data_IF_729605964290
#
_entry.id   IF_729605964290
#
_cell.length_a   1.000
_cell.length_b   1.000
_cell.length_c   1.000
_cell.angle_alpha   90.00
_cell.angle_beta   90.00
_cell.angle_gamma   90.00
#
_symmetry.space_group_name_H-M   'P 1'
#
loop_
_entity.id
_entity.type
_entity.pdbx_description
1 polymer ?
#
# COMPACT_ATOMS: atom_id res chain seq x y z
N UNK A 1 -19.95 1.15 -8.85
CA UNK A 1 -19.04 0.59 -9.85
C UNK A 1 -19.69 -1.20 -9.09
N UNK A 2 -19.57 -1.71 -7.80
CA UNK A 2 -19.62 -2.89 -7.07
C UNK A 2 -21.08 -3.78 -7.16
N UNK A 3 -22.06 -1.89 -6.86
CA UNK A 3 -23.29 -2.93 -7.37
C UNK A 3 -23.95 -2.85 -9.05
N UNK A 4 -23.25 -2.50 -10.15
CA UNK A 4 -23.12 -2.31 -11.54
C UNK A 4 -24.16 -0.95 -11.58
N UNK A 5 -24.19 0.06 -10.95
CA UNK A 5 -24.46 1.38 -10.70
C UNK A 5 -24.00 2.44 -11.79
N UNK A 6 -22.28 1.83 -11.76
CA UNK A 6 -21.59 2.37 -12.60
C UNK A 6 -20.54 2.30 -13.43
N UNK A 7 -19.96 3.26 -13.94
CA UNK A 7 -18.65 2.41 -14.71
C UNK A 7 -17.38 3.02 -13.74
N UNK A 8 -16.27 2.59 -13.46
CA UNK A 8 -14.99 2.45 -13.03
C UNK A 8 -14.74 4.01 -13.26
N UNK A 9 -14.32 4.67 -14.47
CA UNK A 9 -14.33 5.58 -14.89
C UNK A 9 -15.12 6.79 -14.43
N UNK A 10 -16.48 6.69 -14.30
CA UNK A 10 -17.48 7.89 -13.76
C UNK A 10 -16.87 7.92 -12.03
N UNK A 11 -16.33 7.16 -11.43
CA UNK A 11 -16.07 7.32 -10.06
C UNK A 11 -14.61 8.06 -9.57
N UNK A 12 -13.87 7.82 -10.75
CA UNK A 12 -12.31 8.17 -10.93
C UNK A 12 -12.38 10.10 -10.94
N UNK A 13 -11.67 10.40 -9.79
CA UNK A 13 -11.39 12.12 -9.51
C UNK A 13 -10.03 12.01 -9.90
N UNK A 14 -9.94 13.10 -11.23
CA UNK A 14 -8.54 13.98 -11.65
C UNK A 14 -7.93 14.81 -10.26
N UNK A 15 -6.96 13.84 -9.77
CA UNK A 15 -5.95 14.59 -9.09
C UNK A 15 -5.09 15.40 -9.87
N UNK A 16 -3.81 16.38 -9.05
CA UNK A 16 -2.94 17.21 -9.67
C UNK A 16 -1.88 16.45 -10.22
N UNK A 17 -1.47 16.57 -11.44
CA UNK A 17 -0.19 16.59 -12.06
C UNK A 17 -0.54 15.05 -12.97
N UNK A 18 -1.87 14.73 -13.26
CA UNK A 18 -2.34 13.57 -13.94
C UNK A 18 -2.96 12.45 -12.72
N UNK A 19 -2.72 12.35 -11.73
CA UNK A 19 -2.74 11.65 -10.75
C UNK A 19 -4.26 11.03 -11.02
N UNK A 20 -4.72 10.16 -11.01
CA UNK A 20 -5.90 9.19 -10.48
C UNK A 20 -6.29 8.90 -9.57
N UNK A 21 -7.48 9.33 -8.97
CA UNK A 21 -8.16 8.65 -7.84
C UNK A 21 -8.92 8.22 -7.27
N UNK A 22 -9.49 7.03 -6.73
CA UNK A 22 -10.63 6.48 -7.43
C UNK A 22 -10.71 6.32 -5.56
N UNK A 23 -11.60 7.16 -4.69
CA UNK A 23 -11.72 7.12 -3.80
C UNK A 23 -12.77 6.21 -3.05
N UNK A 24 -11.85 5.72 -1.86
CA UNK A 24 -12.48 4.76 -1.24
C UNK A 24 -13.57 5.44 -0.38
N UNK A 25 -14.92 4.35 -0.12
CA UNK A 25 -16.26 4.75 0.55
C UNK A 25 -16.21 4.70 1.78
N UNK A 26 -15.46 5.31 2.80
CA UNK A 26 -15.12 5.70 4.11
C UNK A 26 -16.94 5.52 4.88
N UNK A 27 -16.72 4.00 5.62
CA UNK A 27 -17.67 3.87 6.52
C UNK A 27 -18.69 3.07 5.61
N UNK A 28 -18.24 2.13 4.53
CA UNK A 28 -19.37 1.01 4.05
C UNK A 28 -18.62 -0.18 4.48
N UNK A 29 -19.27 -0.49 5.23
CA UNK A 29 -18.59 -1.80 6.16
C UNK A 29 -18.86 -3.27 5.30
N UNK A 30 -19.49 -2.97 3.74
CA UNK A 30 -19.61 -4.29 2.78
C UNK A 30 -18.03 -4.39 1.71
N UNK A 31 -17.13 -3.55 2.26
CA UNK A 31 -15.79 -3.53 1.70
C UNK A 31 -15.20 -4.99 1.86
N UNK A 32 -14.75 -5.37 2.95
CA UNK A 32 -14.23 -6.34 3.27
C UNK A 32 -15.47 -8.00 3.23
N UNK A 33 -16.53 -7.83 3.13
CA UNK A 33 -17.34 -8.97 2.84
C UNK A 33 -17.76 -8.81 1.20
N UNK A 34 -16.99 -8.79 0.48
CA UNK A 34 -18.04 -8.81 -0.84
C UNK A 34 -18.18 -10.36 -1.69
N UNK A 35 -19.35 -10.46 -2.16
CA UNK A 35 -18.95 -11.69 -2.67
C UNK A 35 -18.09 -11.77 -4.36
N UNK A 36 -17.43 -12.70 -4.42
CA UNK A 36 -16.52 -13.16 -5.39
C UNK A 36 -16.71 -12.61 -6.71
N UNK A 37 -18.20 -12.58 -7.14
CA UNK A 37 -18.62 -11.67 -8.58
C UNK A 37 -18.33 -10.28 -8.11
N UNK A 38 -18.55 -9.58 -7.48
CA UNK A 38 -18.07 -8.09 -7.30
C UNK A 38 -16.80 -7.71 -7.61
N UNK A 39 -15.92 -8.42 -7.35
CA UNK A 39 -14.57 -9.03 -7.31
C UNK A 39 -13.93 -9.21 -8.76
N UNK A 40 -15.03 -10.31 -9.68
CA UNK A 40 -14.72 -10.09 -11.05
C UNK A 40 -15.10 -8.46 -11.73
N UNK A 41 -16.29 -8.04 -11.40
CA UNK A 41 -16.25 -6.97 -12.11
C UNK A 41 -15.69 -5.65 -12.14
N UNK A 42 -15.06 -6.01 -10.59
CA UNK A 42 -13.56 -4.94 -10.93
C UNK A 42 -12.71 -5.08 -11.37
N UNK A 43 -11.93 -6.09 -11.55
CA UNK A 43 -11.00 -7.02 -12.18
C UNK A 43 -11.24 -6.29 -14.08
N UNK A 44 -12.93 -6.72 -14.07
CA UNK A 44 -12.67 -6.25 -15.69
C UNK A 44 -12.69 -4.59 -15.78
N UNK A 45 -13.42 -3.93 -14.83
CA UNK A 45 -13.17 -2.50 -14.65
C UNK A 45 -11.94 -2.27 -14.58
N UNK A 46 -10.66 -2.46 -13.87
CA UNK A 46 -9.47 -2.09 -13.70
C UNK A 46 -8.74 -2.79 -15.09
N UNK A 47 -8.76 -4.07 -15.86
CA UNK A 47 -8.46 -4.27 -16.90
C UNK A 47 -8.64 -3.22 -17.81
N UNK A 48 -9.40 -2.40 -18.16
CA UNK A 48 -9.79 -1.49 -19.34
C UNK A 48 -8.78 -0.56 -19.06
N UNK A 49 -8.53 -0.55 -17.61
CA UNK A 49 -7.96 0.91 -17.53
C UNK A 49 -6.08 1.31 -17.51
N UNK A 50 -5.85 -0.41 -17.77
CA UNK A 50 -4.37 -1.44 -17.62
C UNK A 50 -3.32 -0.35 -18.17
N UNK A 51 -3.86 -0.45 -19.51
CA UNK A 51 -3.24 0.55 -20.56
C UNK A 51 -2.82 2.00 -20.17
N UNK A 52 -3.08 2.50 -19.30
CA UNK A 52 -3.09 3.70 -18.90
C UNK A 52 -2.65 3.92 -17.56
N UNK A 53 -2.08 3.20 -16.76
CA UNK A 53 -1.10 3.22 -15.68
C UNK A 53 0.12 2.61 -15.60
N UNK A 54 0.66 3.66 -15.13
CA UNK A 54 2.10 3.69 -15.01
C UNK A 54 2.24 2.47 -13.18
N UNK A 55 1.77 2.97 -12.51
CA UNK A 55 2.18 2.63 -11.15
C UNK A 55 0.73 2.39 -10.38
N UNK A 56 -0.05 1.83 -9.50
CA UNK A 56 -1.27 1.57 -9.07
C UNK A 56 -0.69 1.81 -7.44
N UNK A 57 -1.08 2.91 -6.73
CA UNK A 57 -0.65 2.83 -5.24
C UNK A 57 -2.20 2.64 -4.46
N UNK A 58 -2.40 1.31 -3.65
CA UNK A 58 -2.80 1.20 -2.62
C UNK A 58 -3.06 1.59 -1.61
N UNK A 59 -3.82 2.90 -0.95
CA UNK A 59 -3.39 3.24 0.32
C UNK A 59 -4.63 2.15 1.24
N UNK A 60 -3.99 1.49 2.42
CA UNK A 60 -4.91 0.52 3.06
C UNK A 60 -4.63 1.48 4.85
N UNK A 61 -5.99 1.22 5.67
CA UNK A 61 -5.76 1.35 6.89
C UNK A 61 -4.63 0.68 7.99
N UNK A 62 -4.76 1.27 8.73
CA UNK A 62 -3.16 0.05 9.59
C UNK A 62 -3.71 -0.52 10.61
N UNK A 63 -2.42 -1.81 10.42
CA UNK A 63 -3.31 -2.82 11.44
C UNK A 63 -3.11 -3.99 10.13
N UNK A 64 -3.84 -5.14 11.10
CA UNK A 64 -3.57 -6.61 9.98
C UNK A 64 -5.30 -7.32 9.67
N UNK A 65 -5.94 -6.10 9.57
CA UNK A 65 -7.45 -6.64 8.76
C UNK A 65 -7.64 -7.42 8.01
N UNK A 66 -8.40 -8.06 7.39
CA UNK A 66 -8.20 -9.16 6.21
C UNK A 66 -8.22 -8.06 5.06
N UNK A 67 -8.46 -6.98 4.67
CA UNK A 67 -8.88 -6.25 3.45
C UNK A 67 -6.95 -5.73 3.46
N UNK A 68 -6.42 -5.28 4.63
CA UNK A 68 -5.47 -5.13 4.47
C UNK A 68 -3.87 -5.83 3.92
N UNK A 69 -4.97 -7.09 4.61
CA UNK A 69 -4.06 -8.48 4.17
C UNK A 69 -3.75 -8.83 2.73
N UNK A 70 -5.39 -8.53 2.26
CA UNK A 70 -5.58 -9.16 0.67
C UNK A 70 -4.79 -8.86 0.03
N UNK A 71 -4.94 -6.83 0.21
CA UNK A 71 -4.19 -5.97 -0.62
C UNK A 71 -2.66 -6.28 -1.11
N UNK A 72 -2.51 -6.11 0.26
CA UNK A 72 -0.58 -6.08 0.48
C UNK A 72 0.11 -7.48 0.02
N UNK A 73 -1.14 -8.86 -0.04
CA UNK A 73 -0.20 -9.83 -0.86
C UNK A 73 -0.47 -9.89 -2.46
N UNK A 74 -1.84 -9.11 -3.11
CA UNK A 74 -1.71 -9.13 -4.19
C UNK A 74 -1.11 -8.23 -4.58
N UNK A 75 -0.09 -7.09 -4.14
CA UNK A 75 0.69 -6.16 -4.36
C UNK A 75 1.76 -6.94 -5.22
N UNK A 76 2.41 -6.12 -5.85
CA UNK A 76 3.57 -6.68 -6.48
C UNK A 76 4.91 -5.74 -4.98
N UNK A 77 4.79 -5.19 -4.96
CA UNK A 77 6.05 -4.57 -4.05
C UNK A 77 4.81 -3.91 -2.47
N UNK A 78 5.30 -4.59 -1.26
CA UNK A 78 4.78 -3.77 0.05
C UNK A 78 5.46 -3.26 1.08
N UNK A 79 5.29 -1.65 1.38
CA UNK A 79 5.67 -1.03 1.57
C UNK A 79 5.13 -0.64 2.84
N UNK A 80 5.97 -0.92 4.16
CA UNK A 80 5.59 -0.86 5.53
C UNK A 80 6.26 0.54 6.22
N UNK A 81 5.07 1.25 6.46
CA UNK A 81 5.92 2.59 6.92
C UNK A 81 5.82 2.48 8.55
N UNK A 82 6.68 3.12 9.08
CA UNK A 82 6.78 2.97 10.66
C UNK A 82 7.46 3.94 10.65
N UNK A 83 6.87 4.24 11.93
CA UNK A 83 7.23 5.76 13.28
C UNK A 83 8.18 4.94 14.48
N UNK A 84 8.91 6.02 14.64
CA UNK A 84 9.48 5.71 16.17
C UNK A 84 8.62 5.63 17.48
N UNK A 85 8.42 4.57 17.76
CA UNK A 85 6.77 4.64 18.45
C UNK A 85 6.98 2.70 18.44
N UNK A 86 6.61 2.21 20.40
CA UNK A 86 6.54 0.93 20.34
C UNK A 86 5.23 0.06 19.93
N UNK A 87 4.49 0.95 19.34
CA UNK A 87 2.75 0.04 18.64
C UNK A 87 3.15 0.87 17.05
N UNK A 88 3.84 1.49 16.97
CA UNK A 88 4.33 1.25 15.38
C UNK A 88 5.23 0.18 14.79
N UNK A 89 6.04 0.18 15.54
CA UNK A 89 6.89 -1.26 15.41
C UNK A 89 6.70 -2.53 15.57
N UNK A 90 5.48 -2.93 16.56
CA UNK A 90 4.42 -3.67 16.88
C UNK A 90 3.73 -4.27 15.77
N UNK A 91 3.01 -3.27 15.33
CA UNK A 91 2.27 -3.22 14.27
C UNK A 91 2.61 -3.63 12.74
N UNK A 92 4.11 -2.93 12.63
CA UNK A 92 4.63 -3.62 11.20
C UNK A 92 5.17 -5.02 11.26
N UNK A 93 6.03 -5.49 12.64
CA UNK A 93 6.31 -6.91 12.65
C UNK A 93 5.28 -7.31 12.62
N UNK A 94 3.77 -7.85 12.90
CA UNK A 94 2.43 -8.22 12.95
C UNK A 94 2.06 -8.39 11.70
N UNK A 95 2.07 -7.07 10.89
CA UNK A 95 1.97 -7.26 9.63
C UNK A 95 2.85 -8.19 8.81
N UNK A 96 4.19 -7.92 8.74
CA UNK A 96 5.35 -8.67 8.27
C UNK A 96 5.02 -10.07 8.21
N UNK A 97 5.07 -10.45 9.85
CA UNK A 97 5.12 -11.93 9.98
C UNK A 97 3.71 -12.45 9.88
N UNK A 98 2.61 -12.35 9.65
CA UNK A 98 0.95 -12.68 8.97
C UNK A 98 1.41 -12.60 7.51
N UNK A 99 2.06 -11.81 6.43
CA UNK A 99 1.82 -12.10 5.32
C UNK A 99 2.90 -13.08 4.86
N UNK A 100 4.10 -12.82 6.14
CA UNK A 100 5.21 -14.20 5.78
C UNK A 100 4.60 -15.08 5.87
N UNK A 101 4.04 -15.54 7.05
CA UNK A 101 3.83 -16.82 7.47
C UNK A 101 2.40 -17.96 6.80
N UNK A 102 1.40 -16.76 6.55
CA UNK A 102 0.15 -16.97 6.15
C UNK A 102 0.51 -16.64 4.91
N UNK A 103 1.07 -16.24 4.10
CA UNK A 103 0.40 -15.83 2.61
C UNK A 103 2.09 -15.58 1.69
N UNK A 104 2.82 -16.44 2.21
CA UNK A 104 4.13 -16.45 1.72
C UNK A 104 5.17 -15.48 1.29
N UNK A 105 4.80 -14.24 1.51
CA UNK A 105 5.58 -12.97 1.19
C UNK A 105 6.70 -12.63 1.77
N UNK A 106 7.95 -12.89 0.74
CA UNK A 106 9.10 -12.94 1.65
C UNK A 106 9.91 -11.41 1.11
N UNK A 107 9.63 -10.25 0.61
CA UNK A 107 10.05 -9.15 0.55
C UNK A 107 8.88 -7.94 0.67
N UNK A 108 9.92 -7.05 2.06
CA UNK A 108 9.24 -5.77 2.30
C UNK A 108 10.43 -4.46 2.44
N UNK A 109 9.85 -3.38 1.75
CA UNK A 109 10.50 -2.31 1.51
C UNK A 109 10.10 -1.64 3.19
N UNK A 110 10.59 -0.85 3.65
CA UNK A 110 10.65 -0.20 4.84
C UNK A 110 10.81 1.63 4.51
N UNK A 111 9.90 2.26 5.25
CA UNK A 111 9.84 3.32 5.14
C UNK A 111 9.75 4.06 6.52
N UNK A 112 11.21 4.70 7.24
CA UNK A 112 10.92 5.45 8.16
C UNK A 112 10.28 6.84 8.58
N UNK A 113 8.99 6.85 8.65
CA UNK A 113 8.45 7.73 8.65
C UNK A 113 8.34 8.89 10.13
N UNK A 114 7.80 10.28 10.36
CA UNK A 114 8.32 11.27 11.38
C UNK A 114 9.43 11.42 11.99
N UNK A 115 10.52 10.76 11.60
CA UNK A 115 11.57 11.10 12.42
C UNK A 115 12.58 12.04 12.35
N UNK A 116 13.27 12.97 13.72
CA UNK A 116 13.77 13.74 13.86
C UNK A 116 14.83 13.78 12.86
N UNK A 117 15.27 12.73 12.86
CA UNK A 117 16.90 12.76 12.45
C UNK A 117 17.35 11.59 10.93
N UNK A 118 17.56 11.47 10.27
CA UNK A 118 17.94 10.37 9.09
C UNK A 118 18.87 9.29 9.55
N UNK A 119 19.18 9.93 11.28
CA UNK A 119 20.03 8.57 11.27
C UNK A 119 18.78 7.60 12.67
N UNK A 120 18.37 8.39 13.07
CA UNK A 120 17.09 7.90 13.94
C UNK A 120 16.66 7.18 13.11
N UNK A 121 16.00 6.86 11.60
CA UNK A 121 15.60 6.19 10.73
C UNK A 121 16.25 5.16 10.30
N UNK A 122 17.35 4.96 10.29
CA UNK A 122 18.30 4.12 10.05
C UNK A 122 18.25 3.07 11.90
N UNK A 123 18.42 3.65 12.45
CA UNK A 123 18.21 3.04 13.80
C UNK A 123 16.87 2.24 14.35
N UNK A 124 15.84 2.69 13.84
CA UNK A 124 14.92 2.20 13.56
C UNK A 124 14.65 0.99 12.85
N UNK A 125 14.89 1.00 11.35
CA UNK A 125 14.79 -0.16 10.85
C UNK A 125 15.56 -1.16 11.19
N UNK A 126 16.89 -0.96 11.46
CA UNK A 126 17.84 -2.12 12.27
C UNK A 126 17.11 -2.63 13.43
N UNK A 127 16.62 -1.79 14.06
CA UNK A 127 15.40 -2.48 15.49
C UNK A 127 14.66 -3.65 14.84
N UNK A 128 13.64 -3.39 13.69
CA UNK A 128 12.71 -4.18 12.73
C UNK A 128 13.46 -5.14 12.14
N UNK A 129 14.97 -5.28 11.23
CA UNK A 129 15.10 -6.03 10.93
C UNK A 129 16.19 -6.84 11.81
N UNK A 130 16.49 -6.41 12.69
CA UNK A 130 16.90 -8.00 13.85
C UNK A 130 15.89 -8.36 14.73
N UNK A 131 15.02 -7.74 14.81
CA UNK A 131 13.56 -8.93 15.12
C UNK A 131 12.94 -9.81 13.87
N UNK A 132 12.77 -9.10 12.79
CA UNK A 132 12.37 -10.32 11.59
C UNK A 132 13.74 -11.03 11.72
N UNK A 133 14.79 -10.91 11.60
CA UNK A 133 15.84 -11.64 11.16
C UNK A 133 16.18 -13.06 11.98
N UNK A 134 15.29 -12.43 13.28
CA UNK A 134 15.63 -13.25 14.36
C UNK A 134 14.52 -14.87 13.99
N UNK A 135 12.99 -14.29 13.72
CA UNK A 135 12.10 -15.10 13.49
C UNK A 135 11.36 -15.35 12.48
N UNK A 136 11.97 -14.78 11.63
CA UNK A 136 11.28 -14.96 10.04
C UNK A 136 11.98 -15.19 8.91
N UNK A 137 11.61 -15.39 7.97
CA UNK A 137 12.48 -15.85 6.44
C UNK A 137 12.45 -14.81 5.73
N UNK A 138 12.70 -13.27 6.08
CA UNK A 138 11.65 -12.44 5.11
C UNK A 138 13.28 -11.59 4.73
N UNK A 139 13.41 -10.80 3.25
CA UNK A 139 13.70 -9.77 3.24
C UNK A 139 13.50 -8.11 3.49
N UNK A 140 13.83 -7.85 4.48
CA UNK A 140 13.51 -6.06 4.63
C UNK A 140 14.74 -5.24 3.78
N UNK A 141 14.13 -4.40 2.82
CA UNK A 141 14.91 -3.44 2.50
C UNK A 141 14.40 -1.72 2.76
N UNK A 142 15.78 -1.24 3.20
CA UNK A 142 15.21 0.60 3.60
C UNK A 142 14.95 1.36 2.25
N UNK A 143 13.50 2.00 2.08
CA UNK A 143 12.66 2.58 1.71
C UNK A 143 13.27 3.87 1.31
N UNK A 144 13.77 4.28 2.92
CA UNK A 144 14.00 5.88 3.37
C UNK A 144 13.41 6.64 4.25
N UNK A 145 13.71 7.92 4.82
CA UNK A 145 13.21 7.84 5.74
C UNK A 145 12.39 9.51 5.21
N UNK A 146 11.20 9.75 5.77
CA UNK A 146 10.34 10.96 5.78
C UNK A 146 10.76 11.79 6.89
N UNK A 147 11.56 12.72 7.38
CA UNK A 147 11.20 13.60 8.54
C UNK A 147 10.12 14.40 8.97
N UNK A 148 10.08 14.42 10.09
CA UNK A 148 8.92 15.40 10.72
C UNK A 148 8.95 16.65 10.22
N UNK A 149 7.94 17.48 9.58
CA UNK A 149 8.13 18.10 9.12
C UNK A 149 6.39 19.11 9.33
N UNK A 150 6.60 20.41 9.79
CA UNK A 150 5.16 20.75 10.00
C UNK A 150 4.67 21.14 8.69
N UNK A 151 5.62 21.77 8.46
CA UNK A 151 4.69 21.81 6.77
C UNK A 151 3.91 20.61 5.86
N UNK A 152 4.48 20.06 5.95
CA UNK A 152 3.10 18.50 5.77
C UNK A 152 2.03 18.89 6.53
N UNK A 153 1.86 18.97 8.19
CA UNK A 153 0.41 19.51 8.48
C UNK A 153 -0.31 20.67 7.86
N UNK A 154 0.73 21.51 7.60
CA UNK A 154 0.11 22.79 7.07
C UNK A 154 -0.64 22.18 5.80
N UNK A 155 -0.47 21.82 4.79
CA UNK A 155 -0.18 21.19 3.90
C UNK A 155 -1.83 20.77 4.16
N UNK A 156 -2.02 19.61 4.87
CA UNK A 156 -3.23 18.63 5.47
C UNK A 156 -4.23 19.35 5.45
N UNK A 157 -3.56 20.79 6.68
CA UNK A 157 -4.71 21.85 7.10
C UNK A 157 -5.57 22.53 5.83
N UNK A 158 -4.44 22.47 5.15
CA UNK A 158 -4.97 23.45 3.80
C UNK A 158 -5.24 22.45 2.72
N UNK A 159 -6.06 21.42 2.56
CA UNK A 159 -6.11 20.34 1.79
C UNK A 159 -5.50 20.35 0.49
N UNK A 160 -4.54 20.65 -0.39
CA UNK A 160 -3.72 20.76 -0.64
C UNK A 160 -2.35 19.92 -0.51
N UNK A 161 -1.74 19.20 -1.70
CA UNK A 161 -0.60 18.21 -1.22
C UNK A 161 0.41 19.27 -1.30
N UNK A 162 1.06 18.42 -0.29
CA UNK A 162 2.48 18.66 0.13
C UNK A 162 3.62 19.34 -1.15
N UNK A 163 3.64 18.81 -1.68
CA UNK A 163 4.75 18.97 -3.23
C UNK A 163 4.38 20.23 -4.05
N UNK A 164 3.07 20.32 -3.76
CA UNK A 164 2.21 21.63 -4.76
C UNK A 164 2.54 22.92 -3.47
N UNK A 165 1.57 22.55 -2.23
CA UNK A 165 1.59 23.62 -1.22
C UNK A 165 2.93 24.29 -0.67
N UNK A 166 4.07 23.22 -0.42
CA UNK A 166 5.12 23.30 0.08
C UNK A 166 6.60 22.71 -0.83
N UNK A 167 6.61 22.89 -1.76
CA UNK A 167 7.27 21.85 -2.53
C UNK A 167 9.56 22.03 -1.91
N UNK A 168 9.59 22.83 -1.36
CA UNK A 168 11.03 23.38 -0.54
C UNK A 168 11.21 22.54 0.47
N UNK A 169 9.84 21.84 1.18
CA UNK A 169 10.18 21.58 2.64
C UNK A 169 11.02 19.89 2.40
N UNK A 170 11.34 20.06 3.53
CA UNK A 170 12.56 18.26 3.83
C UNK A 170 11.77 17.41 3.30
N UNK A 171 10.43 17.24 4.12
CA UNK A 171 8.95 15.89 3.37
C UNK A 171 8.77 15.99 2.43
N UNK A 172 8.85 17.29 1.06
CA UNK A 172 8.49 17.31 -0.05
C UNK A 172 10.03 16.78 -0.71
N UNK A 173 10.79 16.81 -0.56
CA UNK A 173 12.22 15.94 -0.80
C UNK A 173 12.69 14.82 -0.88
N UNK A 174 12.42 14.49 0.82
CA UNK A 174 11.73 12.96 0.63
C UNK A 174 11.48 12.46 0.42
N UNK A 175 9.88 12.51 -0.43
CA UNK A 175 8.56 12.07 -0.87
C UNK A 175 9.37 12.06 -2.07
N UNK A 176 10.47 12.95 -2.65
CA UNK A 176 10.36 12.80 -4.33
C UNK A 176 11.99 12.00 -4.65
N UNK A 177 12.41 12.10 -3.28
CA UNK A 177 13.52 10.72 -3.04
C UNK A 177 13.19 9.27 -3.40
N UNK A 178 11.84 9.27 -2.54
CA UNK A 178 11.15 7.88 -2.85
C UNK A 178 10.63 7.61 -4.14
N UNK A 179 9.74 9.10 -4.59
CA UNK A 179 9.60 8.49 -5.90
C UNK A 179 10.79 7.76 -7.21
N UNK A 180 11.58 8.76 -7.12
CA UNK A 180 13.04 7.83 -7.64
C UNK A 180 13.39 6.68 -7.54
N UNK A 181 13.57 6.53 -6.35
CA UNK A 181 13.50 5.13 -5.88
C UNK A 181 12.42 4.38 -6.28
N UNK A 182 10.90 4.41 -6.04
CA UNK A 182 10.33 3.71 -6.58
C UNK A 182 10.17 3.09 -8.05
N UNK A 183 10.34 4.43 -8.99
CA UNK A 183 11.00 3.80 -10.20
C UNK A 183 11.55 3.15 -10.59
N UNK A 184 12.64 2.71 -9.83
CA UNK A 184 13.98 1.88 -10.27
C UNK A 184 13.43 0.26 -9.48
N UNK A 185 12.61 0.70 -9.09
CA UNK A 185 12.33 -0.77 -7.98
C UNK A 185 11.88 -2.17 -9.30
N UNK A 186 12.70 -3.36 -8.96
CA UNK A 186 11.87 -3.82 -10.34
C UNK A 186 11.24 -4.21 -10.53
N UNK A 187 10.38 -4.23 -11.84
CA UNK A 187 9.37 -4.52 -12.20
C UNK A 187 9.15 -5.81 -12.19
N UNK A 188 7.90 -6.55 -12.30
CA UNK A 188 7.97 -8.23 -12.48
C UNK A 188 7.95 -8.25 -13.99
N UNK A 189 8.66 -8.69 -14.18
CA UNK A 189 9.12 -9.23 -15.95
C UNK A 189 8.15 -10.47 -15.75
N UNK A 190 6.81 -10.56 -16.51
CA UNK A 190 6.01 -11.41 -16.83
C UNK A 190 4.40 -10.98 -16.83
N UNK A 191 3.67 -12.19 -17.00
CA UNK A 191 2.36 -11.65 -16.82
C UNK A 191 1.68 -10.86 -15.02
N UNK A 192 2.54 -11.22 -14.55
CA UNK A 192 2.54 -10.54 -13.26
C UNK A 192 2.09 -8.99 -13.29
N UNK A 193 2.49 -8.85 -14.25
CA UNK A 193 2.33 -6.61 -14.09
C UNK A 193 1.61 -5.77 -14.71
N UNK A 194 0.13 -6.96 -14.98
CA UNK A 194 -1.05 -6.16 -14.87
C UNK A 194 -2.15 -6.54 -14.18
N UNK A 195 -2.78 -5.03 -13.94
CA UNK A 195 -3.72 -4.57 -13.16
C UNK A 195 -4.93 -6.00 -12.90
N UNK A 196 -5.06 -6.45 -13.91
CA UNK A 196 -6.02 -8.09 -13.80
C UNK A 196 -5.16 -8.93 -13.08
N UNK A 197 -3.76 -8.90 -13.05
CA UNK A 197 -3.16 -10.25 -12.12
C UNK A 197 -3.27 -9.82 -10.99
N UNK A 198 -3.40 -8.00 -10.86
CA UNK A 198 -2.86 -7.88 -9.01
C UNK A 198 -4.45 -8.06 -8.67
N UNK A 199 -5.87 -7.71 -9.23
CA UNK A 199 -7.33 -8.51 -8.64
C UNK A 199 -7.52 -9.76 -8.95
N UNK A 200 -6.97 -10.75 -9.82
CA UNK A 200 -6.67 -12.05 -9.93
C UNK A 200 -6.27 -12.75 -8.30
N UNK A 201 -5.15 -12.41 -7.85
CA UNK A 201 -4.38 -12.73 -6.83
C UNK A 201 -5.44 -12.30 -5.73
N UNK A 202 -6.00 -11.22 -5.61
CA UNK A 202 -6.44 -11.13 -4.70
C UNK A 202 -7.98 -11.64 -4.36
N UNK A 203 -8.79 -12.37 -5.36
CA UNK A 203 -9.64 -13.52 -5.47
C UNK A 203 -9.26 -14.34 -5.14
N UNK A 204 -7.72 -14.95 -5.29
CA UNK A 204 -7.44 -16.11 -4.53
C UNK A 204 -7.01 -16.09 -3.59
N UNK A 205 -7.16 -15.06 -2.87
CA UNK A 205 -6.85 -14.58 -0.90
C UNK A 205 -8.25 -14.70 -0.59
N UNK A 206 -9.28 -14.89 -1.15
CA UNK A 206 -10.67 -14.87 -0.37
C UNK A 206 -10.50 -16.75 -0.21
N UNK A 207 -10.79 -16.95 1.50
CA UNK A 207 -11.00 -18.56 1.36
C UNK A 207 -12.28 -18.68 0.83
N UNK A 208 -11.90 -19.94 -0.19
CA UNK A 208 -13.42 -20.56 -0.34
C UNK A 208 -14.17 -20.71 0.94
N UNK A 209 -15.31 -20.25 0.79
CA UNK A 209 -16.82 -20.35 2.47
C UNK A 209 -16.62 -22.03 1.88
N UNK A 210 -15.97 -22.66 3.22
CA UNK A 210 -16.72 -24.00 3.46
C UNK A 210 -17.70 -24.07 2.78
N UNK A 211 -18.11 -24.95 1.88
CA UNK A 211 -19.32 -25.52 1.49
C UNK A 211 -20.02 -26.27 2.79
N UNK A 212 -21.24 -25.88 3.27
CA UNK A 212 -21.77 -26.33 3.95
C UNK A 212 -22.07 -27.93 3.55
N UNK A 213 -21.55 -29.06 3.59
CA UNK A 213 -22.74 -29.93 3.31
C UNK A 213 -23.40 -30.82 4.71
N UNK A 214 -24.84 -30.52 4.48
CA UNK A 214 -25.87 -31.01 4.94
C UNK A 214 -25.49 -32.30 5.79
#
# INVERSE_FOLDING_TARGET
VLAGECELEDVIVAGPAGLLVVPAASGVAGMADLPPSAYGGLINAFGQLSGELDVLLVDTAAGVSEGVMSFARAAQEVLVVVCDEPASMADAYALIKLLSRQHGVSRFRVLANMVRRSRDGRELFAKLLAVCDQYLDVVLEFAGVVPFDDYLRKAVQRRQPLLEAFPRSPAAFALRQLAEQVERWPRACGASGHLEFFFERMLQAIPAAAGGTA
#
